data_IF_682734251430
#
_entry.id   IF_682734251430
#
_cell.length_a   1.000
_cell.length_b   1.000
_cell.length_c   1.000
_cell.angle_alpha   90.00
_cell.angle_beta   90.00
_cell.angle_gamma   90.00
#
_symmetry.space_group_name_H-M   'P 1'
#
loop_
_entity.id
_entity.type
_entity.pdbx_description
1 polymer ?
#
# COMPACT_ATOMS: atom_id res chain seq x y z
N UNK A 1 -5.31 12.43 -30.53
CA UNK A 1 -4.32 11.51 -30.35
C UNK A 1 -4.52 10.44 -29.32
N UNK A 2 -4.73 9.27 -29.70
CA UNK A 2 -5.81 8.18 -28.54
C UNK A 2 -4.61 7.74 -27.60
N UNK A 3 -5.61 7.55 -26.33
CA UNK A 3 -5.03 7.47 -24.80
C UNK A 3 -4.35 6.44 -25.07
N UNK A 4 -2.71 6.06 -24.77
CA UNK A 4 -2.68 4.92 -24.51
C UNK A 4 -2.59 4.12 -23.65
N UNK A 5 -3.38 3.64 -23.16
CA UNK A 5 -3.90 2.58 -21.89
C UNK A 5 -2.59 1.74 -21.85
N UNK A 6 -2.33 0.99 -22.54
CA UNK A 6 -1.35 0.10 -22.59
C UNK A 6 0.32 0.71 -21.92
N UNK A 7 0.72 1.91 -22.32
CA UNK A 7 1.79 2.85 -21.88
C UNK A 7 1.72 3.38 -20.25
N UNK A 8 0.18 3.86 -20.31
CA UNK A 8 -0.28 4.03 -19.06
C UNK A 8 0.19 2.81 -17.99
N UNK A 9 -0.44 2.12 -18.39
CA UNK A 9 -0.71 0.76 -17.31
C UNK A 9 1.12 0.08 -17.16
N UNK A 10 1.62 0.24 -18.07
CA UNK A 10 2.79 0.00 -17.48
C UNK A 10 3.96 1.34 -16.52
N UNK A 11 3.70 2.58 -16.61
CA UNK A 11 4.36 3.35 -16.28
C UNK A 11 3.69 3.34 -14.93
N UNK A 12 2.68 2.90 -14.22
CA UNK A 12 1.51 3.11 -13.14
C UNK A 12 2.38 1.38 -12.66
N UNK A 13 2.56 0.55 -13.15
CA UNK A 13 3.02 -0.73 -12.34
C UNK A 13 4.41 -0.68 -12.13
N UNK A 14 5.32 0.51 -13.21
CA UNK A 14 6.87 0.68 -12.67
C UNK A 14 6.43 1.26 -11.21
N UNK A 15 5.67 2.16 -11.11
CA UNK A 15 5.87 3.49 -10.26
C UNK A 15 5.47 2.50 -8.72
N UNK A 16 4.74 1.39 -9.28
CA UNK A 16 3.68 0.95 -7.84
C UNK A 16 5.11 -0.01 -7.52
N UNK A 17 6.06 -0.52 -8.54
CA UNK A 17 6.75 -1.60 -8.09
C UNK A 17 8.02 -0.91 -7.39
N UNK A 18 8.82 0.17 -7.73
CA UNK A 18 9.55 0.81 -7.13
C UNK A 18 9.05 1.52 -5.81
N UNK A 19 7.83 1.94 -5.46
CA UNK A 19 7.58 2.64 -3.92
C UNK A 19 7.39 1.85 -3.63
N UNK A 20 6.88 0.11 -3.54
CA UNK A 20 6.51 -0.83 -2.71
C UNK A 20 8.28 -1.35 -2.21
N UNK A 21 9.16 -1.39 -3.22
CA UNK A 21 10.29 -1.94 -3.32
C UNK A 21 10.82 -0.76 -1.94
N UNK A 22 10.71 0.51 -1.95
CA UNK A 22 11.04 1.53 -1.23
C UNK A 22 10.58 1.27 0.18
N UNK A 23 9.21 1.24 0.33
CA UNK A 23 8.51 1.13 1.75
C UNK A 23 9.31 -0.30 2.61
N UNK A 24 9.23 -1.21 1.13
CA UNK A 24 9.74 -3.16 2.08
C UNK A 24 11.55 -2.47 2.59
N UNK A 25 11.77 -1.37 2.08
CA UNK A 25 13.01 -1.46 2.66
C UNK A 25 13.17 -0.34 3.95
N UNK A 26 12.63 0.40 3.99
CA UNK A 26 12.06 1.04 5.13
C UNK A 26 11.46 0.70 6.38
N UNK A 27 10.55 -0.10 5.73
CA UNK A 27 10.07 -1.36 6.76
C UNK A 27 11.56 -2.06 7.66
N UNK A 28 12.07 -2.62 6.73
CA UNK A 28 13.36 -3.55 6.87
C UNK A 28 14.07 -3.41 8.28
N UNK A 29 14.53 -1.05 7.63
CA UNK A 29 15.59 -0.29 8.30
C UNK A 29 14.71 -0.20 9.52
N UNK A 30 13.58 0.02 9.70
CA UNK A 30 12.90 0.01 11.27
C UNK A 30 12.63 -1.24 11.79
N UNK A 31 12.92 -2.52 11.22
CA UNK A 31 12.51 -3.80 11.88
C UNK A 31 14.02 -4.10 12.36
N UNK A 32 15.00 -3.73 11.66
CA UNK A 32 16.22 -3.56 12.49
C UNK A 32 17.04 -2.76 13.51
N UNK A 33 16.36 -1.35 13.65
CA UNK A 33 16.37 -0.67 14.60
C UNK A 33 15.58 -1.09 16.14
N UNK A 34 14.34 -1.17 16.00
CA UNK A 34 13.74 -1.66 16.61
C UNK A 34 14.36 -2.92 17.41
N UNK A 35 14.84 -4.04 16.39
CA UNK A 35 15.33 -5.60 16.89
C UNK A 35 16.66 -4.72 18.22
N UNK A 36 17.86 -3.69 17.39
CA UNK A 36 18.77 -3.10 18.15
C UNK A 36 18.21 -2.47 19.84
N UNK A 37 17.49 -2.00 19.46
CA UNK A 37 16.72 -1.24 20.70
C UNK A 37 16.46 -2.14 21.23
N UNK A 38 15.65 -3.46 21.55
CA UNK A 38 14.97 -4.48 22.54
C UNK A 38 16.45 -5.25 22.53
N UNK A 39 17.63 -5.36 21.91
CA UNK A 39 19.07 -5.89 22.27
C UNK A 39 19.57 -4.99 23.17
N UNK A 40 19.36 -4.00 23.41
CA UNK A 40 19.99 -3.53 24.55
C UNK A 40 19.88 -4.03 25.86
N UNK A 41 18.59 -4.42 26.26
CA UNK A 41 18.07 -5.03 27.47
C UNK A 41 17.85 -3.96 28.37
N UNK A 42 17.54 -2.61 27.93
CA UNK A 42 16.99 -1.42 28.97
C UNK A 42 15.99 -1.22 29.20
N UNK A 43 15.20 -0.78 30.08
CA UNK A 43 14.09 -1.20 30.98
C UNK A 43 13.06 -0.13 29.92
N UNK A 44 12.00 -0.47 30.19
CA UNK A 44 10.69 -0.40 29.22
C UNK A 44 10.56 1.09 29.13
N UNK A 45 11.06 1.92 30.16
CA UNK A 45 11.05 3.65 30.65
C UNK A 45 12.16 4.01 29.44
N UNK A 46 12.97 3.37 29.05
CA UNK A 46 14.09 3.46 28.53
C UNK A 46 13.61 3.35 27.03
N UNK A 47 12.96 2.05 26.54
CA UNK A 47 12.78 1.42 25.20
C UNK A 47 11.81 2.41 24.59
N UNK A 48 10.68 2.96 25.36
CA UNK A 48 9.46 3.36 24.79
C UNK A 48 9.83 4.21 23.65
N UNK A 49 10.92 5.39 24.26
CA UNK A 49 10.90 6.95 23.62
C UNK A 49 12.13 6.64 22.44
N UNK A 50 12.77 5.38 22.43
CA UNK A 50 13.58 5.52 21.22
C UNK A 50 12.86 4.69 20.45
N UNK A 51 11.98 3.42 20.49
CA UNK A 51 10.74 3.59 19.23
C UNK A 51 10.01 3.91 18.75
N UNK A 52 9.82 4.85 19.66
CA UNK A 52 8.74 6.22 19.19
C UNK A 52 9.66 7.27 17.85
N UNK A 53 10.54 7.42 18.58
CA UNK A 53 11.98 8.07 18.13
C UNK A 53 12.40 7.59 16.63
N UNK A 54 12.16 6.03 16.31
CA UNK A 54 12.90 5.71 15.53
C UNK A 54 11.24 5.07 14.36
N UNK A 55 10.17 5.04 14.77
CA UNK A 55 9.16 5.07 14.02
C UNK A 55 8.99 6.47 13.61
N UNK A 56 8.96 7.43 14.12
CA UNK A 56 9.20 8.73 13.77
C UNK A 56 9.95 8.92 12.78
N UNK A 57 11.11 9.00 12.48
CA UNK A 57 12.44 8.99 11.60
C UNK A 57 12.17 8.30 10.82
N UNK A 58 11.19 6.97 10.65
CA UNK A 58 10.74 6.03 9.59
C UNK A 58 9.78 6.38 8.66
N UNK A 59 8.88 6.98 9.65
CA UNK A 59 7.67 7.69 8.56
C UNK A 59 8.01 9.34 8.29
N UNK A 60 8.83 9.89 8.15
CA UNK A 60 9.52 11.10 7.69
C UNK A 60 10.49 10.19 6.26
N UNK A 61 10.92 9.43 6.25
CA UNK A 61 11.53 8.94 5.03
C UNK A 61 10.58 8.17 4.42
N UNK A 62 9.30 7.36 4.79
CA UNK A 62 8.32 6.74 3.65
C UNK A 62 7.54 8.17 3.55
N UNK A 63 7.58 9.75 3.86
CA UNK A 63 6.61 10.78 3.52
C UNK A 63 7.55 11.57 2.30
N UNK A 64 9.26 11.21 2.91
CA UNK A 64 9.80 11.56 1.51
C UNK A 64 10.04 10.77 -0.04
N UNK A 65 9.77 9.29 0.39
CA UNK A 65 9.89 8.44 -0.84
C UNK A 65 8.59 8.47 -1.51
N UNK A 66 7.41 8.84 -0.78
CA UNK A 66 6.15 8.74 -1.76
C UNK A 66 6.29 10.27 -2.08
N UNK A 67 7.32 11.22 -2.04
CA UNK A 67 7.47 12.32 -3.26
C UNK A 67 8.17 12.12 -4.60
N UNK A 68 8.23 11.18 -4.77
CA UNK A 68 8.99 10.21 -5.48
C UNK A 68 7.75 9.66 -6.65
N UNK A 69 6.80 9.68 -5.95
CA UNK A 69 5.53 9.60 -6.57
C UNK A 69 4.85 10.72 -7.16
N UNK A 70 5.20 11.81 -7.25
CA UNK A 70 5.48 13.60 -7.75
C UNK A 70 6.11 13.19 -8.99
N UNK A 71 7.63 12.75 -8.84
CA UNK A 71 8.29 12.86 -10.05
C UNK A 71 7.80 11.98 -10.75
N UNK A 72 7.90 10.44 -10.66
CA UNK A 72 7.16 10.00 -11.55
C UNK A 72 5.61 10.30 -12.43
N UNK A 73 4.72 11.21 -11.53
CA UNK A 73 3.41 11.66 -12.23
C UNK A 73 4.01 13.17 -13.10
N UNK A 74 4.96 14.12 -12.55
CA UNK A 74 5.38 14.84 -13.57
C UNK A 74 6.55 13.99 -15.26
N UNK A 75 6.87 13.31 -15.01
CA UNK A 75 7.57 12.58 -16.47
C UNK A 75 6.46 11.73 -17.24
N UNK A 76 5.17 11.21 -16.22
CA UNK A 76 4.19 10.65 -16.91
C UNK A 76 2.85 11.79 -17.71
N UNK A 77 2.83 12.79 -17.25
CA UNK A 77 2.77 13.78 -17.88
C UNK A 77 2.95 14.53 -18.99
N UNK A 78 4.65 14.74 -18.95
CA UNK A 78 5.54 15.24 -20.18
C UNK A 78 5.52 13.61 -21.29
N UNK A 79 5.21 13.12 -20.60
CA UNK A 79 4.55 11.77 -21.92
C UNK A 79 3.99 11.52 -22.12
N UNK A 80 2.45 11.95 -21.63
CA UNK A 80 1.34 12.59 -22.54
C UNK A 80 1.62 13.18 -23.54
N UNK A 81 0.80 12.70 -24.79
CA UNK A 81 0.63 13.60 -26.07
C UNK A 81 -0.15 14.47 -26.04
N UNK A 82 -1.07 14.80 -24.84
CA UNK A 82 -2.07 16.18 -24.15
C UNK A 82 -1.20 16.93 -23.28
N UNK A 83 -0.99 18.15 -23.49
CA UNK A 83 -0.14 19.03 -22.64
C UNK A 83 -1.30 18.73 -20.95
N UNK A 84 -0.80 18.78 -20.06
CA UNK A 84 -2.08 18.81 -18.50
C UNK A 84 -1.95 20.15 -18.48
N UNK A 85 -3.11 20.19 -18.15
CA UNK A 85 -3.66 21.82 -17.62
C UNK A 85 -2.96 22.60 -16.47
N UNK A 86 -2.74 23.73 -16.06
CA UNK A 86 -2.23 23.69 -14.82
C UNK A 86 -3.22 23.03 -13.68
N UNK A 87 -4.17 23.44 -14.02
CA UNK A 87 -5.50 22.93 -12.95
C UNK A 87 -5.23 21.23 -12.54
N UNK A 88 -4.94 20.99 -13.33
CA UNK A 88 -4.53 19.22 -13.35
C UNK A 88 -3.52 18.56 -12.38
N UNK A 89 -2.65 19.84 -12.77
CA UNK A 89 -1.39 19.10 -12.21
C UNK A 89 -1.26 19.81 -10.42
N UNK A 90 -2.02 20.48 -10.29
CA UNK A 90 -2.23 21.03 -9.01
C UNK A 90 -3.00 19.92 -7.89
N UNK A 91 -4.01 19.74 -8.60
CA UNK A 91 -4.79 18.52 -7.73
C UNK A 91 -4.24 17.22 -7.97
N UNK A 92 -3.41 17.02 -8.81
CA UNK A 92 -2.99 15.54 -8.90
C UNK A 92 -1.30 15.63 -7.64
N UNK A 93 -1.08 16.81 -7.79
CA UNK A 93 -0.03 17.39 -6.83
C UNK A 93 -0.70 17.21 -5.28
N UNK A 94 -1.60 17.88 -5.31
CA UNK A 94 -2.27 17.65 -3.94
C UNK A 94 -2.83 16.26 -3.21
N UNK A 95 -3.38 15.60 -4.13
CA UNK A 95 -3.52 14.14 -4.05
C UNK A 95 -2.32 13.29 -3.84
N UNK A 96 -1.37 13.44 -4.32
CA UNK A 96 0.05 12.88 -4.21
C UNK A 96 0.40 13.50 -2.83
N UNK A 97 0.24 14.97 -2.06
CA UNK A 97 0.71 14.91 -1.09
C UNK A 97 -0.41 14.64 0.06
N UNK A 98 -1.56 14.50 -0.09
CA UNK A 98 -2.07 14.19 1.13
C UNK A 98 -2.39 12.66 1.58
N UNK A 99 -1.46 11.69 0.09
CA UNK A 99 -1.32 10.81 -0.13
C UNK A 99 -0.11 10.39 0.56
N UNK A 100 0.93 10.82 0.83
CA UNK A 100 2.45 10.79 1.63
C UNK A 100 1.87 10.87 3.23
N UNK A 101 1.20 12.01 3.34
CA UNK A 101 0.91 12.28 4.94
C UNK A 101 0.09 11.08 5.43
N UNK A 102 -0.83 10.54 4.52
CA UNK A 102 -1.68 9.10 4.85
C UNK A 102 -0.64 7.85 5.30
N UNK A 103 0.46 8.14 4.39
CA UNK A 103 1.57 6.75 4.73
C UNK A 103 2.56 7.03 5.71
N UNK A 104 2.51 8.24 6.26
CA UNK A 104 3.52 8.78 7.24
C UNK A 104 2.63 8.64 8.42
N UNK A 105 1.43 8.92 8.36
CA UNK A 105 0.32 8.78 9.93
C UNK A 105 0.00 7.24 9.87
N UNK A 106 -0.13 6.36 8.84
CA UNK A 106 -0.07 5.01 9.34
C UNK A 106 1.04 4.01 9.63
N UNK A 107 2.08 4.64 9.24
CA UNK A 107 3.52 4.27 10.20
C UNK A 107 3.70 5.27 11.44
N UNK A 108 3.57 6.14 11.80
CA UNK A 108 3.83 6.84 13.11
C UNK A 108 2.32 6.09 14.15
N UNK A 109 1.11 6.22 13.82
CA UNK A 109 0.23 5.77 14.16
C UNK A 109 0.03 4.28 14.39
N UNK A 110 1.36 3.50 14.35
CA UNK A 110 1.83 2.09 14.41
C UNK A 110 2.76 2.36 15.65
N UNK A 111 3.49 3.46 16.63
CA UNK A 111 4.63 3.42 17.48
C UNK A 111 4.11 2.43 18.24
N UNK A 112 3.08 3.49 18.66
CA UNK A 112 3.26 2.45 19.99
C UNK A 112 2.16 1.21 20.05
N UNK A 113 1.87 0.36 19.30
CA UNK A 113 1.42 -0.73 18.93
C UNK A 113 2.77 -1.63 19.43
N UNK A 114 4.23 -1.09 18.44
CA UNK A 114 5.16 -2.08 18.81
C UNK A 114 5.53 -1.71 20.55
N UNK A 115 5.52 -0.69 21.29
CA UNK A 115 6.56 -0.26 21.88
C UNK A 115 5.25 -1.20 23.13
N UNK A 116 3.90 -1.17 22.97
CA UNK A 116 2.82 -2.24 23.68
C UNK A 116 3.20 -3.42 23.93
N UNK A 117 3.39 -4.06 23.02
CA UNK A 117 3.60 -5.34 22.33
C UNK A 117 5.29 -5.55 23.10
N UNK A 118 6.29 -4.65 23.17
CA UNK A 118 7.50 -4.86 23.73
C UNK A 118 7.25 -4.79 25.30
N UNK A 119 6.57 -4.01 26.03
CA UNK A 119 6.80 -3.98 27.29
C UNK A 119 6.17 -4.33 28.24
N UNK A 120 4.61 -5.34 27.19
CA UNK A 120 3.90 -6.22 28.05
C UNK A 120 4.74 -8.01 28.01
N UNK A 121 5.28 -8.01 27.07
CA UNK A 121 6.13 -9.36 26.35
C UNK A 121 7.16 -8.83 27.34
N UNK A 122 7.78 -8.01 27.80
CA UNK A 122 9.26 -7.37 28.86
C UNK A 122 8.47 -7.82 29.91
N UNK A 123 7.68 -7.09 30.70
CA UNK A 123 6.67 -7.31 31.92
C UNK A 123 6.48 -9.27 32.19
N UNK A 124 6.06 -9.64 30.85
CA UNK A 124 5.68 -10.93 31.41
C UNK A 124 6.97 -11.70 31.00
N UNK A 125 7.93 -11.59 31.52
CA UNK A 125 9.37 -12.40 31.15
C UNK A 125 9.87 -13.21 29.94
N UNK A 126 9.43 -12.43 28.48
CA UNK A 126 9.83 -12.85 27.49
C UNK A 126 10.97 -12.61 27.51
N UNK A 127 11.65 -14.03 26.96
CA UNK A 127 13.20 -13.65 26.62
C UNK A 127 13.56 -12.62 25.40
N UNK A 128 14.60 -11.97 25.32
CA UNK A 128 14.77 -10.72 24.31
C UNK A 128 14.57 -11.51 22.65
N UNK A 129 15.02 -12.62 22.37
CA UNK A 129 14.66 -12.54 21.20
C UNK A 129 13.16 -13.11 20.96
N UNK A 130 12.53 -13.16 22.04
CA UNK A 130 11.24 -13.76 21.50
C UNK A 130 10.16 -12.30 21.55
N UNK A 131 10.88 -10.79 22.22
CA UNK A 131 10.21 -9.62 22.11
C UNK A 131 10.89 -9.04 20.72
N UNK A 132 11.94 -9.17 20.29
CA UNK A 132 12.32 -8.76 18.71
C UNK A 132 11.44 -9.82 17.82
N UNK A 133 11.28 -10.68 18.06
CA UNK A 133 9.98 -11.69 17.60
C UNK A 133 8.56 -10.60 17.17
N UNK A 134 8.56 -10.58 18.25
CA UNK A 134 6.91 -10.23 18.52
C UNK A 134 7.17 -8.82 17.64
N UNK A 135 8.00 -7.79 18.21
CA UNK A 135 8.20 -6.34 17.44
C UNK A 135 7.88 -6.26 15.95
N UNK A 136 8.71 -7.63 15.33
CA UNK A 136 8.98 -7.71 14.03
C UNK A 136 7.41 -8.31 13.82
N UNK A 137 6.55 -9.04 14.43
CA UNK A 137 5.46 -9.30 13.59
C UNK A 137 4.32 -7.94 13.46
N UNK A 138 4.63 -7.07 14.10
CA UNK A 138 3.84 -6.03 14.41
C UNK A 138 4.58 -4.61 12.92
N UNK A 139 5.87 -4.99 12.77
CA UNK A 139 6.34 -4.07 11.74
C UNK A 139 6.66 -4.61 10.20
N UNK A 140 7.04 -5.78 10.09
CA UNK A 140 6.60 -6.86 8.70
C UNK A 140 5.84 -7.80 8.57
N UNK A 141 5.41 -7.68 9.93
CA UNK A 141 3.94 -9.35 9.75
C UNK A 141 4.72 -10.48 9.82
N UNK A 142 6.06 -10.40 10.15
CA UNK A 142 6.31 -11.84 9.69
C UNK A 142 6.68 -12.20 11.34
N UNK A 143 5.92 -13.12 12.12
CA UNK A 143 7.02 -14.12 12.94
C UNK A 143 8.02 -14.60 12.55
N UNK A 144 9.26 -14.39 12.85
CA UNK A 144 10.75 -15.83 12.22
C UNK A 144 10.83 -16.75 13.03
N UNK A 145 10.52 -17.13 14.02
CA UNK A 145 10.56 -18.23 14.98
C UNK A 145 9.45 -18.92 15.00
N UNK A 146 8.55 -19.98 14.05
CA UNK A 146 7.84 -20.58 14.79
C UNK A 146 8.46 -21.82 14.87
N UNK A 147 8.06 -22.53 15.67
CA UNK A 147 8.83 -24.00 15.34
C UNK A 147 8.24 -24.88 14.75
N UNK A 148 6.91 -24.79 14.14
CA UNK A 148 6.38 -25.30 13.31
C UNK A 148 7.43 -25.83 11.81
N UNK A 149 8.12 -26.76 11.61
CA UNK A 149 8.55 -27.08 10.32
C UNK A 149 7.98 -26.61 9.12
N UNK A 150 6.79 -26.80 8.59
CA UNK A 150 6.62 -26.43 7.28
C UNK A 150 6.33 -24.62 7.25
N UNK A 151 6.22 -23.91 8.65
CA UNK A 151 6.30 -22.75 8.18
C UNK A 151 7.82 -22.71 8.46
N UNK A 152 8.88 -22.92 9.21
CA UNK A 152 10.32 -23.13 8.41
C UNK A 152 10.57 -23.31 7.33
N UNK A 153 10.15 -23.92 6.54
CA UNK A 153 10.22 -24.36 5.20
C UNK A 153 10.17 -23.07 3.96
N UNK A 154 8.92 -22.47 4.46
CA UNK A 154 8.44 -21.76 3.63
C UNK A 154 8.75 -20.16 3.58
N UNK A 155 9.57 -20.29 4.91
CA UNK A 155 10.41 -18.87 5.31
C UNK A 155 11.78 -19.06 4.83
N UNK A 156 12.14 -20.27 4.83
CA UNK A 156 13.67 -20.63 3.34
C UNK A 156 13.32 -20.41 2.36
N UNK A 157 12.21 -20.59 1.68
CA UNK A 157 11.70 -20.52 0.25
C UNK A 157 11.67 -18.83 0.48
N UNK A 158 11.45 -18.19 1.17
CA UNK A 158 11.35 -16.74 1.40
C UNK A 158 12.68 -16.34 1.09
N UNK A 159 13.52 -16.45 2.06
CA UNK A 159 14.82 -15.70 1.87
C UNK A 159 15.63 -16.89 0.67
N UNK A 160 15.27 -17.10 -0.11
CA UNK A 160 15.87 -17.54 -1.49
C UNK A 160 15.47 -16.98 -2.31
N UNK A 161 14.25 -16.58 -2.61
CA UNK A 161 13.71 -15.61 -3.31
C UNK A 161 13.98 -14.34 -3.16
N UNK A 162 14.12 -13.80 -2.06
CA UNK A 162 14.86 -12.40 -1.77
C UNK A 162 16.28 -12.07 -1.90
N UNK A 163 17.10 -12.78 -1.61
CA UNK A 163 18.53 -13.11 -1.96
C UNK A 163 18.67 -13.19 -3.01
N UNK A 164 17.68 -14.06 -4.19
CA UNK A 164 18.08 -14.55 -5.61
C UNK A 164 17.69 -13.01 -6.50
N UNK A 165 17.15 -11.69 -5.60
CA UNK A 165 16.45 -10.53 -6.81
C UNK A 165 15.19 -11.14 -7.18
N UNK A 166 14.20 -12.03 -6.61
CA UNK A 166 12.92 -12.32 -7.66
C UNK A 166 12.01 -11.37 -7.27
N UNK A 167 11.13 -10.54 -8.27
CA UNK A 167 10.47 -10.17 -8.17
C UNK A 167 9.38 -9.37 -7.04
N UNK A 168 9.37 -8.09 -6.58
CA UNK A 168 8.54 -7.81 -5.96
C UNK A 168 7.12 -8.75 -5.60
N UNK A 169 6.17 -8.81 -6.52
CA UNK A 169 5.64 -10.05 -6.82
C UNK A 169 5.37 -11.45 -6.45
N UNK A 170 6.64 -12.03 -6.73
CA UNK A 170 6.87 -13.18 -6.35
C UNK A 170 7.18 -13.22 -5.00
N UNK A 171 8.32 -12.86 -4.47
CA UNK A 171 8.14 -11.90 -2.90
C UNK A 171 6.95 -11.99 -2.52
N UNK A 172 6.25 -10.98 -2.68
CA UNK A 172 4.75 -10.94 -2.28
C UNK A 172 3.96 -12.35 -2.08
N UNK A 173 3.83 -12.96 -3.04
CA UNK A 173 3.09 -14.26 -3.23
C UNK A 173 3.38 -15.12 -2.10
N UNK A 174 5.07 -15.43 -2.25
CA UNK A 174 5.32 -16.66 -0.82
C UNK A 174 5.50 -15.98 0.41
N UNK A 175 5.02 -14.54 0.61
CA UNK A 175 5.02 -14.04 2.11
C UNK A 175 3.74 -14.14 2.05
N UNK A 176 2.68 -14.20 1.95
CA UNK A 176 1.33 -14.53 1.62
C UNK A 176 0.92 -16.08 1.91
N UNK A 177 1.93 -16.74 1.20
CA UNK A 177 1.81 -18.35 1.18
C UNK A 177 1.95 -18.57 3.00
N UNK A 178 3.51 -18.32 3.01
CA UNK A 178 3.94 -18.12 4.54
C UNK A 178 2.90 -17.89 5.57
N UNK A 179 2.27 -16.41 5.84
CA UNK A 179 1.58 -15.78 6.56
C UNK A 179 0.38 -17.19 6.75
N UNK A 180 -0.41 -17.51 5.68
CA UNK A 180 -1.43 -18.55 5.62
C UNK A 180 -1.10 -19.86 6.62
N UNK A 181 0.26 -19.91 6.94
CA UNK A 181 0.53 -20.81 7.40
C UNK A 181 1.15 -20.78 8.94
N UNK A 182 0.58 -19.39 9.51
CA UNK A 182 1.22 -18.92 11.04
C UNK A 182 0.11 -19.52 12.07
N UNK A 183 0.01 -20.19 12.94
CA UNK A 183 -0.66 -20.48 13.65
C UNK A 183 -0.85 -19.26 14.62
N UNK A 184 -2.13 -19.15 14.54
CA UNK A 184 -2.51 -17.50 15.56
C UNK A 184 -2.26 -16.18 15.00
N UNK A 185 -1.74 -16.46 13.13
CA UNK A 185 -1.49 -15.14 12.45
C UNK A 185 -1.69 -13.56 13.62
N UNK A 186 -0.97 -13.57 14.33
CA UNK A 186 -1.29 -11.94 14.66
C UNK A 186 -1.70 -11.38 13.72
N UNK A 187 -2.52 -10.56 13.94
CA UNK A 187 -3.30 -9.80 12.78
C UNK A 187 -2.10 -8.91 12.12
N UNK A 188 -2.12 -9.55 10.81
CA UNK A 188 -1.22 -9.49 9.63
C UNK A 188 -1.29 -8.30 8.81
N UNK A 189 -3.06 -7.95 9.08
CA UNK A 189 -3.43 -7.04 8.59
C UNK A 189 -3.15 -5.41 9.44
N UNK A 190 -3.03 -5.46 10.58
CA UNK A 190 -2.02 -4.59 11.24
C UNK A 190 -0.84 -4.07 11.43
N UNK A 191 -0.36 -5.11 10.35
CA UNK A 191 1.23 -4.61 10.53
C UNK A 191 1.48 -3.74 9.87
N UNK A 192 2.30 -2.61 10.13
CA UNK A 192 3.03 -1.62 9.16
C UNK A 192 3.33 -2.17 7.84
N UNK A 193 4.17 -2.43 7.58
CA UNK A 193 4.38 -3.40 6.17
C UNK A 193 3.08 -3.56 5.37
N UNK A 194 1.72 -3.90 6.16
CA UNK A 194 0.67 -4.15 5.20
C UNK A 194 -0.21 -2.81 4.86
N UNK A 195 -0.36 -2.07 6.38
CA UNK A 195 -0.56 -0.61 6.21
C UNK A 195 -0.20 0.16 4.74
N UNK A 196 1.13 0.46 4.97
CA UNK A 196 1.98 1.31 3.76
C UNK A 196 1.46 0.26 2.67
N UNK A 197 1.88 -0.59 1.90
CA UNK A 197 1.88 -1.75 1.12
C UNK A 197 0.04 -1.08 0.58
N UNK A 198 -0.85 -0.87 1.38
CA UNK A 198 -2.34 -0.57 1.19
C UNK A 198 -1.94 0.26 0.75
N UNK A 199 -1.83 1.13 1.41
CA UNK A 199 -1.39 2.81 1.36
C UNK A 199 -1.13 3.42 0.01
N UNK A 200 -0.28 2.53 -0.36
CA UNK A 200 0.48 2.54 -2.12
C UNK A 200 -0.32 2.75 -2.78
N UNK A 201 -0.69 1.31 -2.79
CA UNK A 201 -2.21 0.75 -3.68
C UNK A 201 -2.82 1.91 -3.80
N UNK A 202 -3.32 2.33 -2.74
CA UNK A 202 -4.63 3.48 -2.90
C UNK A 202 -4.06 4.90 -3.34
N UNK A 203 -2.86 5.00 -3.40
CA UNK A 203 -2.54 6.61 -3.47
C UNK A 203 -2.59 6.22 -5.24
N UNK A 204 -1.74 4.97 -5.60
CA UNK A 204 -1.64 5.00 -7.17
C UNK A 204 -2.56 4.88 -7.75
N UNK A 205 -3.73 4.04 -7.14
CA UNK A 205 -4.88 3.72 -7.85
C UNK A 205 -5.80 5.27 -8.07
N UNK A 206 -5.67 6.34 -6.89
CA UNK A 206 -6.56 7.14 -6.90
C UNK A 206 -5.96 8.23 -7.68
N UNK A 207 -4.66 8.34 -7.83
CA UNK A 207 -3.79 9.04 -8.84
C UNK A 207 -4.18 9.11 -10.12
N UNK A 208 -4.27 7.73 -10.75
CA UNK A 208 -4.47 6.94 -11.97
C UNK A 208 -6.22 7.26 -12.32
N UNK A 209 -6.46 6.94 -11.28
CA UNK A 209 -8.53 7.35 -11.76
C UNK A 209 -9.15 9.24 -11.59
N UNK A 210 -8.28 9.67 -11.03
CA UNK A 210 -8.50 11.18 -11.31
C UNK A 210 -7.87 11.40 -12.66
N UNK A 211 -6.45 11.51 -12.87
CA UNK A 211 -5.89 11.24 -14.34
C UNK A 211 -6.70 11.10 -15.62
N UNK A 212 -6.73 9.67 -15.75
CA UNK A 212 -7.78 9.07 -16.35
C UNK A 212 -9.18 9.72 -16.64
N UNK A 213 -10.00 10.29 -16.04
CA UNK A 213 -10.62 11.39 -15.91
C UNK A 213 -10.56 12.44 -16.82
N UNK A 214 -9.82 13.29 -16.31
CA UNK A 214 -9.18 14.51 -16.36
C UNK A 214 -9.20 14.52 -18.13
N UNK A 215 -8.23 13.27 -18.39
CA UNK A 215 -7.83 13.00 -19.97
C UNK A 215 -9.07 12.69 -20.65
N UNK A 216 -10.03 11.98 -20.34
CA UNK A 216 -11.25 11.56 -20.91
C UNK A 216 -12.29 13.34 -21.53
N UNK A 217 -12.23 14.01 -20.49
CA UNK A 217 -13.29 15.12 -20.16
C UNK A 217 -11.65 15.78 -21.45
N UNK A 218 -11.25 16.04 -21.35
CA UNK A 218 -9.99 16.74 -22.36
C UNK A 218 -10.04 16.48 -23.74
N UNK A 219 -10.38 15.03 -24.15
CA UNK A 219 -10.45 14.30 -25.12
C UNK A 219 -12.13 14.56 -25.81
N UNK A 220 -12.85 14.41 -24.91
CA UNK A 220 -14.29 14.76 -25.23
C UNK A 220 -14.50 13.27 -24.97
N UNK A 221 -13.95 12.29 -24.45
CA UNK A 221 -14.54 10.59 -24.42
C UNK A 221 -15.64 10.93 -23.15
N UNK A 222 -16.51 10.57 -23.23
CA UNK A 222 -17.54 10.28 -22.17
C UNK A 222 -18.18 9.31 -22.10
N UNK A 223 -17.76 7.83 -22.55
CA UNK A 223 -17.87 6.62 -22.26
C UNK A 223 -16.35 6.00 -21.23
N UNK A 224 -16.85 5.32 -19.86
CA UNK A 224 -15.51 4.72 -19.26
C UNK A 224 -16.09 3.32 -18.91
N UNK A 225 -15.10 2.38 -19.10
CA UNK A 225 -15.21 0.92 -19.01
C UNK A 225 -14.95 0.81 -17.57
N UNK A 226 -15.07 -0.25 -16.59
CA UNK A 226 -14.78 -0.48 -14.92
C UNK A 226 -14.43 -1.86 -15.04
N UNK A 227 -12.58 -1.52 -15.37
CA UNK A 227 -11.52 -2.88 -15.24
C UNK A 227 -10.99 -3.61 -13.91
N UNK A 228 -10.59 -4.21 -13.77
CA UNK A 228 -9.73 -5.01 -13.24
C UNK A 228 -9.60 -6.23 -12.93
N UNK A 229 -8.90 -7.33 -11.93
CA UNK A 229 -9.22 -8.51 -12.02
C UNK A 229 -10.08 -9.20 -10.92
N UNK A 230 -10.95 -9.57 -11.26
CA UNK A 230 -12.17 -10.62 -10.07
C UNK A 230 -10.88 -11.48 -9.10
N UNK A 231 -11.07 -11.07 -7.79
CA UNK A 231 -10.61 -11.53 -6.87
C UNK A 231 -11.56 -12.40 -5.68
N UNK A 232 -11.49 -13.20 -5.03
CA UNK A 232 -12.26 -13.93 -3.72
C UNK A 232 -12.00 -13.03 -2.73
N UNK A 233 -11.49 -11.71 -2.95
CA UNK A 233 -11.62 -10.70 -1.78
C UNK A 233 -12.73 -9.62 -2.50
N UNK A 234 -13.04 -9.65 -3.76
CA UNK A 234 -13.61 -8.56 -4.32
C UNK A 234 -14.86 -8.25 -3.83
N UNK A 235 -15.20 -6.94 -3.51
CA UNK A 235 -16.72 -6.47 -3.26
C UNK A 235 -17.59 -6.76 -3.93
N UNK A 236 -18.92 -7.21 -4.05
CA UNK A 236 -19.98 -7.62 -4.58
C UNK A 236 -20.35 -6.14 -5.54
N UNK A 237 -20.09 -5.38 -5.26
CA UNK A 237 -20.12 -4.31 -6.16
C UNK A 237 -18.99 -4.49 -7.30
N UNK A 238 -17.58 -4.31 -6.81
CA UNK A 238 -16.79 -4.76 -8.25
C UNK A 238 -16.50 -6.02 -9.50
N UNK A 239 -17.33 -7.05 -7.95
CA UNK A 239 -17.55 -7.71 -9.09
C UNK A 239 -18.74 -7.93 -10.20
N UNK A 240 -19.97 -7.02 -9.85
CA UNK A 240 -20.80 -6.79 -10.93
C UNK A 240 -20.36 -5.92 -11.61
N UNK A 241 -19.94 -5.19 -11.63
CA UNK A 241 -19.07 -4.09 -12.31
C UNK A 241 -18.00 -4.20 -13.31
N UNK A 242 -17.51 -4.76 -13.01
CA UNK A 242 -16.11 -4.76 -14.13
C UNK A 242 -16.77 -5.94 -15.44
N UNK A 243 -16.04 -4.78 -16.62
CA UNK A 243 -16.67 -5.29 -18.04
C UNK A 243 -18.24 -3.66 -18.19
N UNK A 244 -18.25 -3.22 -17.38
CA UNK A 244 -19.50 -2.23 -17.47
C UNK A 244 -19.32 -1.04 -18.07
N UNK A 245 -19.58 -0.59 -19.23
CA UNK A 245 -19.63 0.58 -19.41
C UNK A 245 -20.41 1.84 -19.35
N UNK A 246 -19.95 3.17 -19.25
CA UNK A 246 -21.10 4.13 -18.63
C UNK A 246 -20.69 5.58 -18.95
N UNK A 247 -21.28 6.62 -18.97
CA UNK A 247 -20.48 7.73 -18.79
C UNK A 247 -20.81 8.23 -17.32
N UNK A 248 -19.94 9.40 -16.91
CA UNK A 248 -19.28 9.91 -16.25
C UNK A 248 -20.97 10.07 -14.82
N UNK A 249 -21.39 10.70 -15.50
CA UNK A 249 -23.04 10.84 -14.54
C UNK A 249 -23.39 9.74 -14.31
N UNK A 250 -23.66 8.61 -15.01
CA UNK A 250 -24.73 7.25 -14.31
C UNK A 250 -23.52 6.73 -13.41
N UNK A 251 -22.29 6.85 -13.62
CA UNK A 251 -21.01 6.43 -12.53
C UNK A 251 -21.61 6.64 -11.29
N UNK A 252 -21.56 8.18 -11.58
CA UNK A 252 -22.07 8.80 -10.05
C UNK A 252 -23.12 9.35 -9.71
N UNK A 253 -24.11 9.12 -10.10
CA UNK A 253 -25.58 8.64 -9.50
C UNK A 253 -25.49 6.77 -9.18
N UNK A 254 -24.70 5.83 -10.00
CA UNK A 254 -24.85 5.05 -9.75
C UNK A 254 -24.01 4.83 -7.88
N UNK A 255 -23.08 5.39 -8.02
CA UNK A 255 -22.18 5.61 -7.08
C UNK A 255 -23.21 6.34 -5.72
N UNK A 256 -23.68 6.77 -5.69
CA UNK A 256 -24.50 7.55 -4.94
C UNK A 256 -25.94 7.16 -4.25
N UNK A 257 -26.53 6.37 -5.28
CA UNK A 257 -27.11 5.12 -5.18
C UNK A 257 -26.86 3.67 -4.49
N UNK A 258 -25.95 3.80 -4.23
CA UNK A 258 -25.64 2.31 -4.05
C UNK A 258 -24.70 2.05 -2.43
N UNK A 259 -24.94 0.87 -2.00
CA UNK A 259 -23.93 1.11 -0.62
C UNK A 259 -23.77 -0.27 -0.51
N UNK A 260 -22.46 -0.46 0.06
CA UNK A 260 -22.05 -1.74 0.22
C UNK A 260 -20.72 -1.72 1.29
N UNK A 261 -20.42 -2.49 1.90
CA UNK A 261 -19.14 -2.42 3.41
C UNK A 261 -17.99 -2.05 2.69
N UNK A 262 -17.45 -0.97 3.21
CA UNK A 262 -15.88 -0.64 2.78
C UNK A 262 -16.08 0.70 1.37
N UNK A 263 -17.12 0.89 1.18
CA UNK A 263 -17.57 2.24 0.22
C UNK A 263 -17.21 3.51 1.53
N UNK A 264 -16.42 4.20 0.51
CA UNK A 264 -15.93 5.91 1.22
C UNK A 264 -16.65 6.32 0.58
N UNK A 265 -17.09 7.77 0.63
CA UNK A 265 -17.50 9.07 0.40
C UNK A 265 -16.30 9.70 -0.97
N UNK A 266 -16.44 10.00 -1.71
CA UNK A 266 -16.32 10.65 -2.54
C UNK A 266 -16.80 10.34 -4.42
N UNK A 267 -15.28 10.93 -5.03
CA UNK A 267 -15.66 10.63 -6.55
C UNK A 267 -15.54 9.48 -7.00
N UNK A 268 -16.40 8.43 -7.74
CA UNK A 268 -16.08 7.26 -7.99
C UNK A 268 -14.69 6.92 -8.73
N UNK A 269 -13.84 7.95 -9.64
CA UNK A 269 -13.09 7.54 -9.80
C UNK A 269 -11.50 7.64 -9.16
N UNK A 270 -11.77 8.73 -8.05
CA UNK A 270 -10.81 8.34 -6.73
C UNK A 270 -10.97 7.60 -6.26
N UNK A 271 -12.11 7.06 -5.15
CA UNK A 271 -11.96 5.97 -4.71
C UNK A 271 -12.88 4.77 -5.08
N UNK A 272 -13.01 4.99 -6.00
CA UNK A 272 -12.72 3.52 -7.16
C UNK A 272 -14.47 2.80 -6.59
N UNK A 273 -13.87 1.43 -5.99
CA UNK A 273 -14.71 0.67 -5.09
C UNK A 273 -15.16 0.53 -3.55
N UNK A 274 -13.81 1.86 -3.33
CA UNK A 274 -13.38 2.25 -1.93
C UNK A 274 -12.15 1.33 -1.54
N UNK A 275 -11.72 1.76 -0.12
CA UNK A 275 -10.22 1.36 -0.09
C UNK A 275 -9.81 -0.40 -0.24
N UNK A 276 -8.40 -0.18 -0.41
CA UNK A 276 -8.04 -0.99 -0.77
C UNK A 276 -8.33 -1.82 -2.70
N UNK A 277 -9.41 -0.86 -3.26
CA UNK A 277 -9.78 -1.22 -4.35
C UNK A 277 -8.52 -1.42 -5.16
N UNK A 278 -8.66 -2.54 -6.10
CA UNK A 278 -8.04 -2.84 -7.08
C UNK A 278 -8.34 -2.54 -8.96
N UNK A 279 -10.09 -2.00 -8.63
CA UNK A 279 -10.61 -1.81 -10.23
C UNK A 279 -10.91 -0.50 -10.39
N UNK A 280 -10.60 0.44 -11.50
CA UNK A 280 -10.78 1.66 -12.19
C UNK A 280 -11.37 1.70 -13.23
N UNK A 281 -11.96 3.14 -13.30
CA UNK A 281 -12.34 2.97 -14.20
C UNK A 281 -11.72 4.00 -15.60
N UNK A 282 -12.08 3.21 -16.67
CA UNK A 282 -10.62 3.84 -18.21
C UNK A 282 -11.75 3.99 -19.03
N UNK A 283 -11.03 5.34 -19.60
CA UNK A 283 -11.62 6.21 -20.94
C UNK A 283 -12.12 4.83 -22.32
N UNK A 284 -12.98 4.81 -22.85
CA UNK A 284 -13.51 3.62 -23.82
C UNK A 284 -13.30 5.30 -25.08
N UNK A 285 -12.45 4.79 -26.12
CA UNK A 285 -12.34 5.36 -27.23
C UNK A 285 -12.38 4.49 -28.17
N UNK A 286 -13.84 5.03 -29.03
CA UNK A 286 -14.03 4.68 -30.52
C UNK A 286 -13.51 4.04 -31.52
#
# INVERSE_FOLDING_TARGET
MAFNVKKHDKIIDKALDTMKADVFDIVKALENEVADIVALNQSPEMVRPQILAAVEKHSQTVKNAAQTLTSISEDFMDQSSTPAGPLDFESQRQLLDLSSEELANAMSGSGEDIVKTVVLGSVAGLSTAALINQARGRISGVQMDSTDPDVRREQRKLRKLVKGGASAAVVTQATNKLRRKLPGSVNTAGSIAVKLSTGVDNAVGSFNGTYAKAQATRNGVEEFEYVGGIMATSRPFCVSMVGSRMNAEDIQNLWDGSSWAGKEPGDPFVVRGGYNCRHYWVPVEE
#
